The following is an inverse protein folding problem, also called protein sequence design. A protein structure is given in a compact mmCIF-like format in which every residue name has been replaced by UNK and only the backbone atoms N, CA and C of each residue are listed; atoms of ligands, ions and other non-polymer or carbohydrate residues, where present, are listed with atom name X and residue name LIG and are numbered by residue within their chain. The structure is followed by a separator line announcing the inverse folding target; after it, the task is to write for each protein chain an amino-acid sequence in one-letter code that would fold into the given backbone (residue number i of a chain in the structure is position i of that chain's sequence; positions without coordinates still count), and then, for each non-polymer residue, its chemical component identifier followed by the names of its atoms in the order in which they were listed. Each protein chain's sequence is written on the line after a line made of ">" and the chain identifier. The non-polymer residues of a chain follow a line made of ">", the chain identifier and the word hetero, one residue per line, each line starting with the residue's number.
data_IF_826268870444
#
_entry.id   IF_826268870444
#
_cell.length_a   1.000
_cell.length_b   1.000
_cell.length_c   1.000
_cell.angle_alpha   90.00
_cell.angle_beta   90.00
_cell.angle_gamma   90.00
#
_symmetry.space_group_name_H-M   'P 1'
#
loop_
_entity.id
_entity.type
_entity.pdbx_description
1 polymer ?
#
# COMPACT_ATOMS: atom_id res chain seq x y z
N UNK A 1 -15.64 47.15 -25.57
CA UNK A 1 -15.16 46.50 -26.66
C UNK A 1 -13.84 45.76 -26.17
N UNK A 2 -12.61 46.17 -25.67
CA UNK A 2 -11.82 45.58 -24.93
C UNK A 2 -11.47 45.03 -23.89
N UNK A 3 -12.52 45.80 -22.64
CA UNK A 3 -13.03 44.94 -21.68
C UNK A 3 -13.73 43.78 -21.63
N UNK A 4 -14.29 43.43 -22.93
CA UNK A 4 -15.15 42.37 -23.28
C UNK A 4 -14.25 41.00 -23.23
N UNK A 5 -13.33 41.23 -24.41
CA UNK A 5 -12.54 40.86 -24.57
C UNK A 5 -11.49 39.73 -23.59
N UNK A 6 -11.01 41.22 -22.65
CA UNK A 6 -10.03 40.74 -21.24
C UNK A 6 -11.18 39.96 -20.80
N UNK A 7 -12.28 39.86 -20.13
CA UNK A 7 -13.06 38.78 -19.77
C UNK A 7 -13.51 37.62 -20.19
N UNK A 8 -13.43 37.61 -21.72
CA UNK A 8 -13.36 36.63 -22.26
C UNK A 8 -12.27 35.46 -22.02
N UNK A 9 -10.92 36.46 -22.10
CA UNK A 9 -9.31 35.91 -22.18
C UNK A 9 -9.33 35.34 -20.72
N UNK A 10 -9.79 35.96 -19.64
CA UNK A 10 -9.78 35.24 -18.31
C UNK A 10 -10.16 34.27 -17.91
N UNK A 11 -11.42 34.21 -18.44
CA UNK A 11 -12.69 33.58 -18.23
C UNK A 11 -12.16 32.09 -19.36
N UNK A 12 -11.72 32.20 -20.43
CA UNK A 12 -10.99 30.81 -21.27
C UNK A 12 -9.84 30.21 -20.35
N UNK A 13 -9.14 31.46 -19.56
CA UNK A 13 -7.66 30.70 -19.00
C UNK A 13 -8.65 30.20 -17.83
N UNK A 14 -9.07 30.32 -17.11
CA UNK A 14 -9.94 30.00 -15.70
C UNK A 14 -10.19 28.39 -16.42
N UNK A 15 -11.71 28.19 -17.14
CA UNK A 15 -11.80 26.99 -17.50
C UNK A 15 -10.86 26.55 -18.19
N UNK A 16 -9.79 26.51 -18.84
CA UNK A 16 -8.57 25.46 -19.60
C UNK A 16 -7.86 24.85 -18.20
N UNK A 17 -7.21 26.12 -17.22
CA UNK A 17 -6.64 25.76 -15.74
C UNK A 17 -7.16 24.76 -15.12
N UNK A 18 -8.75 24.67 -14.85
CA UNK A 18 -9.24 23.88 -14.24
C UNK A 18 -9.70 22.57 -14.76
N UNK A 19 -9.84 22.88 -16.05
CA UNK A 19 -9.25 21.12 -16.91
C UNK A 19 -8.32 20.62 -16.79
N UNK A 20 -7.51 21.32 -16.53
CA UNK A 20 -6.02 20.65 -16.78
C UNK A 20 -5.63 19.94 -15.38
N UNK A 21 -6.08 20.98 -14.54
CA UNK A 21 -6.10 20.56 -12.78
C UNK A 21 -6.90 19.18 -12.51
N UNK A 22 -8.11 19.19 -13.15
CA UNK A 22 -9.08 17.94 -13.20
C UNK A 22 -8.03 16.67 -13.90
N UNK A 23 -7.90 16.85 -15.04
CA UNK A 23 -6.75 16.30 -15.47
C UNK A 23 -6.04 15.26 -14.85
N UNK A 24 -4.78 16.48 -14.40
CA UNK A 24 -3.96 16.25 -13.02
C UNK A 24 -4.17 15.36 -11.87
N UNK A 25 -5.47 15.63 -11.53
CA UNK A 25 -6.06 15.08 -10.09
C UNK A 25 -6.05 13.41 -10.26
N UNK A 26 -6.55 13.15 -11.50
CA UNK A 26 -7.48 12.07 -11.74
C UNK A 26 -6.05 11.28 -11.92
N UNK A 27 -5.34 11.68 -12.99
CA UNK A 27 -3.98 10.72 -12.99
C UNK A 27 -3.08 10.36 -11.74
N UNK A 28 -3.48 11.40 -10.46
CA UNK A 28 -2.62 10.77 -9.32
C UNK A 28 -3.61 9.98 -8.52
N UNK A 29 -5.45 9.83 -8.56
CA UNK A 29 -6.15 8.76 -7.80
C UNK A 29 -5.61 7.51 -8.23
N UNK A 30 -5.15 7.47 -10.02
CA UNK A 30 -5.37 6.68 -10.54
C UNK A 30 -3.98 5.74 -10.04
N UNK A 31 -2.25 7.10 -10.16
CA UNK A 31 -1.41 5.93 -9.34
C UNK A 31 -1.30 6.11 -8.22
N UNK A 32 -2.17 6.31 -7.18
CA UNK A 32 -2.76 5.85 -5.67
C UNK A 32 -3.31 4.07 -6.04
N UNK A 33 -4.57 4.36 -6.64
CA UNK A 33 -5.30 2.82 -6.98
C UNK A 33 -4.25 2.08 -7.64
N UNK A 34 -3.16 1.79 -8.49
CA UNK A 34 -2.09 1.40 -9.42
C UNK A 34 -1.17 0.85 -8.24
N UNK A 35 -1.28 1.94 -7.58
CA UNK A 35 0.01 1.59 -5.93
C UNK A 35 -0.33 0.60 -5.10
N UNK A 36 -1.57 0.89 -4.60
CA UNK A 36 -2.00 0.08 -3.90
C UNK A 36 -2.16 -1.34 -4.20
N UNK A 37 -2.57 -1.44 -5.67
CA UNK A 37 -3.03 -2.64 -6.75
C UNK A 37 -1.43 -3.88 -6.26
N UNK A 38 -1.01 -3.36 -6.69
CA UNK A 38 0.46 -3.77 -6.87
C UNK A 38 0.96 -3.90 -5.24
N UNK A 39 1.25 -3.41 -4.21
CA UNK A 39 1.07 -3.24 -2.64
C UNK A 39 0.25 -5.01 -2.48
N UNK A 40 -0.69 -5.19 -2.62
CA UNK A 40 -1.89 -6.21 -2.26
C UNK A 40 -1.25 -7.11 -2.55
N UNK A 41 -1.26 -7.02 -4.02
CA UNK A 41 -0.37 -8.70 -4.26
C UNK A 41 0.81 -8.98 -3.95
N UNK A 42 1.94 -7.86 -3.29
CA UNK A 42 3.25 -8.52 -2.93
C UNK A 42 2.54 -9.02 -1.41
N UNK A 43 1.55 -8.52 -0.74
CA UNK A 43 1.00 -8.56 0.70
C UNK A 43 1.05 -10.29 0.89
N UNK A 44 -0.49 -10.27 -0.39
CA UNK A 44 -0.92 -11.76 -0.67
C UNK A 44 -0.21 -12.87 -0.78
N UNK A 45 1.16 -12.71 -1.94
CA UNK A 45 2.30 -13.41 -2.11
C UNK A 45 3.37 -13.79 -0.63
N UNK A 46 3.45 -12.47 0.19
CA UNK A 46 3.81 -13.12 1.17
C UNK A 46 3.57 -14.02 2.88
N UNK A 47 1.86 -13.72 2.33
CA UNK A 47 1.10 -14.42 3.22
C UNK A 47 1.30 -15.97 2.38
N UNK A 48 1.20 -15.89 1.18
CA UNK A 48 1.37 -17.74 0.80
C UNK A 48 2.82 -18.22 0.98
N UNK A 49 3.88 -17.47 1.23
CA UNK A 49 5.45 -17.66 1.56
C UNK A 49 5.42 -18.16 3.00
N UNK A 50 4.39 -17.70 4.04
CA UNK A 50 4.68 -17.55 5.09
C UNK A 50 3.44 -19.08 5.45
N UNK A 51 2.59 -19.25 4.73
CA UNK A 51 1.47 -20.39 4.67
C UNK A 51 2.69 -22.00 4.60
N UNK A 52 4.01 -21.45 3.54
CA UNK A 52 5.03 -22.90 3.13
C UNK A 52 5.86 -22.67 4.20
N UNK A 53 6.24 -21.82 4.87
CA UNK A 53 6.98 -21.64 6.32
C UNK A 53 6.27 -22.42 7.26
N UNK A 54 5.02 -22.26 7.44
CA UNK A 54 4.35 -23.31 8.30
C UNK A 54 3.88 -24.80 8.24
N UNK A 55 3.87 -25.19 6.94
CA UNK A 55 3.91 -26.60 6.68
C UNK A 55 5.57 -27.10 6.40
N UNK A 56 6.79 -26.30 6.59
CA UNK A 56 7.83 -26.98 6.97
C UNK A 56 8.66 -27.27 8.13
N UNK A 57 9.73 -28.06 8.27
CA UNK A 57 10.46 -28.79 9.55
C UNK A 57 10.80 -27.88 10.12
N UNK A 58 11.19 -26.27 9.99
CA UNK A 58 11.24 -25.76 10.65
C UNK A 58 10.70 -24.98 11.68
N UNK A 59 9.29 -24.57 11.63
CA UNK A 59 7.82 -24.58 12.37
C UNK A 59 7.56 -25.92 13.17
N UNK A 60 7.71 -25.35 14.79
CA UNK A 60 7.45 -26.50 15.57
C UNK A 60 5.46 -26.53 15.80
N UNK A 61 5.01 -27.71 16.51
CA UNK A 61 3.29 -27.36 15.88
C UNK A 61 2.46 -26.05 16.91
N UNK A 62 3.13 -25.21 17.60
CA UNK A 62 2.50 -24.17 18.14
C UNK A 62 3.14 -23.03 17.14
N UNK A 63 4.29 -22.81 16.90
CA UNK A 63 4.44 -22.15 15.83
C UNK A 63 3.35 -21.92 14.77
N UNK A 64 3.47 -23.20 13.55
CA UNK A 64 2.72 -23.27 12.63
C UNK A 64 1.36 -23.38 12.82
N UNK A 65 0.39 -23.29 13.92
CA UNK A 65 -0.59 -23.19 13.98
C UNK A 65 -0.53 -21.54 13.90
N UNK A 66 0.48 -21.25 14.67
CA UNK A 66 -0.36 -19.59 14.85
C UNK A 66 0.31 -19.00 13.86
N UNK A 67 1.31 -19.18 13.42
CA UNK A 67 1.68 -18.71 11.46
C UNK A 67 0.47 -18.90 10.44
N UNK A 68 -0.25 -20.28 10.49
CA UNK A 68 -1.29 -20.31 9.58
C UNK A 68 -2.76 -19.71 9.85
N UNK A 69 -2.91 -19.14 10.95
CA UNK A 69 -4.07 -18.35 11.30
C UNK A 69 -3.40 -16.92 11.12
N UNK A 70 -2.51 -16.53 10.85
CA UNK A 70 -1.72 -15.38 10.94
C UNK A 70 -1.98 -14.64 9.05
N UNK A 71 -1.60 -15.81 8.80
CA UNK A 71 -1.52 -15.78 7.38
C UNK A 71 -2.68 -16.09 6.58
N UNK A 72 -3.56 -16.76 6.99
CA UNK A 72 -5.18 -16.72 6.33
C UNK A 72 -5.88 -15.27 6.90
N UNK A 73 -5.73 -14.76 8.15
CA UNK A 73 -6.01 -13.54 8.40
C UNK A 73 -5.38 -12.42 7.51
N UNK A 74 -4.15 -12.66 7.11
CA UNK A 74 -3.78 -11.64 6.32
C UNK A 74 -3.87 -11.61 4.88
N UNK A 75 -4.42 -12.63 4.05
CA UNK A 75 -4.81 -12.79 2.63
C UNK A 75 -6.13 -12.73 2.93
N UNK A 76 -7.04 -12.95 3.84
CA UNK A 76 -8.20 -12.94 3.97
C UNK A 76 -9.17 -11.54 4.10
N UNK A 77 -8.27 -10.93 4.84
CA UNK A 77 -8.53 -9.66 5.32
C UNK A 77 -8.86 -8.73 4.44
N UNK A 78 -10.02 -7.12 4.62
CA UNK A 78 -10.42 -6.55 4.32
C UNK A 78 -9.43 -5.37 4.25
N UNK A 79 -9.72 -3.97 3.42
CA UNK A 79 -8.53 -2.77 3.44
C UNK A 79 -8.76 -2.14 5.14
N UNK A 80 -9.96 -2.34 6.06
CA UNK A 80 -10.10 -2.00 7.13
C UNK A 80 -9.04 -2.65 8.04
N UNK A 81 -9.31 -4.08 8.01
CA UNK A 81 -8.50 -5.08 9.13
C UNK A 81 -7.22 -5.56 8.31
N UNK A 82 -6.92 -4.99 7.88
CA UNK A 82 -5.47 -5.37 6.70
C UNK A 82 -4.66 -4.86 7.57
N UNK A 83 -4.35 -3.96 7.83
CA UNK A 83 -3.16 -3.34 9.08
C UNK A 83 -3.04 -4.24 10.70
N UNK A 84 -4.13 -4.42 10.93
CA UNK A 84 -3.96 -5.50 12.24
C UNK A 84 -3.53 -7.07 11.36
N UNK A 85 -4.37 -7.58 10.53
CA UNK A 85 -3.45 -8.77 10.36
C UNK A 85 -2.08 -8.70 9.17
N UNK A 86 -1.50 -7.58 8.84
CA UNK A 86 0.06 -7.68 8.88
C UNK A 86 0.68 -7.24 9.63
N UNK A 87 0.41 -6.62 10.92
CA UNK A 87 0.86 -6.54 12.41
C UNK A 87 1.22 -7.58 12.68
N UNK A 88 0.37 -8.53 12.46
CA UNK A 88 -0.25 -9.87 13.18
C UNK A 88 0.84 -10.94 12.74
N UNK A 89 0.89 -11.05 11.53
CA UNK A 89 1.75 -11.82 10.52
C UNK A 89 3.25 -11.75 10.79
N UNK A 90 3.35 -9.99 10.56
CA UNK A 90 4.75 -10.07 11.04
C UNK A 90 5.58 -9.99 12.04
N UNK A 91 4.74 -10.21 13.45
CA UNK A 91 4.86 -10.33 14.80
C UNK A 91 5.22 -12.35 14.71
N UNK A 92 4.30 -12.45 14.25
CA UNK A 92 4.27 -14.36 14.02
C UNK A 92 5.33 -14.88 13.51
N UNK A 93 5.66 -13.98 12.24
CA UNK A 93 7.40 -14.27 11.64
C UNK A 93 8.40 -13.98 12.48
N UNK A 94 8.16 -12.90 12.97
CA UNK A 94 9.13 -12.61 13.71
C UNK A 94 10.10 -13.42 15.09
N UNK A 95 8.75 -13.97 15.68
CA UNK A 95 8.86 -15.33 16.73
C UNK A 95 9.64 -16.50 16.32
N UNK A 96 8.55 -16.85 15.04
CA UNK A 96 9.76 -18.08 14.00
C UNK A 96 10.67 -17.98 13.56
N UNK A 97 11.16 -16.43 13.15
CA UNK A 97 13.00 -16.56 12.84
C UNK A 97 13.34 -16.46 14.14
N UNK A 98 13.23 -16.05 15.05
CA UNK A 98 13.96 -16.02 16.30
C UNK A 98 14.12 -17.60 16.70
N UNK A 99 13.21 -18.75 16.71
CA UNK A 99 13.51 -19.73 16.83
C UNK A 99 13.75 -20.57 15.89
N UNK A 100 14.05 -20.16 14.71
CA UNK A 100 14.50 -21.13 13.49
C UNK A 100 16.17 -21.07 13.55
N UNK A 101 16.91 -20.14 13.89
CA UNK A 101 18.54 -20.06 13.79
C UNK A 101 19.20 -21.07 13.79
N UNK A 102 18.53 -22.13 14.52
CA UNK A 102 19.25 -23.74 15.18
C UNK A 102 18.69 -24.71 13.90
N UNK A 103 17.34 -24.86 13.13
CA UNK A 103 16.94 -26.09 12.45
C UNK A 103 16.89 -25.65 11.09
N UNK A 104 17.66 -25.10 10.25
CA UNK A 104 17.05 -24.62 8.77
C UNK A 104 17.49 -25.50 8.16
N UNK A 105 16.99 -26.38 7.00
CA UNK A 105 17.18 -27.25 5.84
C UNK A 105 17.96 -26.00 5.00
N UNK A 106 18.44 -26.94 3.85
CA UNK A 106 18.92 -25.78 2.71
C UNK A 106 17.13 -25.44 1.81
N UNK A 107 16.16 -26.31 2.05
CA UNK A 107 14.99 -26.12 1.19
C UNK A 107 14.21 -24.76 1.86
N UNK A 108 14.40 -24.98 3.60
CA UNK A 108 14.06 -23.85 4.41
C UNK A 108 14.56 -22.48 4.01
N UNK A 109 15.95 -22.47 4.13
CA UNK A 109 16.87 -21.26 3.56
C UNK A 109 16.80 -20.66 2.41
N UNK A 110 16.27 -21.40 1.31
CA UNK A 110 15.24 -20.93 0.38
C UNK A 110 14.24 -19.96 0.55
N UNK A 111 12.71 -20.38 1.51
CA UNK A 111 12.37 -19.52 1.63
C UNK A 111 12.00 -18.69 2.40
N UNK A 112 12.83 -18.99 3.59
CA UNK A 112 13.76 -17.29 4.08
C UNK A 112 14.18 -16.33 3.33
N UNK A 113 14.91 -17.07 2.25
CA UNK A 113 16.00 -15.90 1.27
C UNK A 113 14.44 -15.42 0.48
N UNK A 114 13.26 -16.12 -0.19
CA UNK A 114 12.62 -15.52 -0.82
C UNK A 114 11.53 -14.39 0.08
N UNK A 115 11.43 -14.97 1.28
CA UNK A 115 10.47 -14.00 2.23
C UNK A 115 11.08 -12.72 2.68
N UNK A 116 12.70 -12.47 2.76
CA UNK A 116 13.43 -11.45 2.64
C UNK A 116 13.28 -10.01 1.23
N UNK A 117 13.31 -11.22 0.51
CA UNK A 117 13.46 -10.66 -0.99
C UNK A 117 11.99 -9.93 -1.22
N UNK A 118 11.22 -10.58 -0.89
CA UNK A 118 9.42 -9.84 -0.83
C UNK A 118 9.73 -9.07 0.43
N UNK A 119 10.04 -8.92 1.29
CA UNK A 119 9.73 -7.93 2.68
C UNK A 119 10.62 -6.68 2.44
N UNK A 120 11.70 -6.79 1.34
CA UNK A 120 12.42 -5.65 0.89
C UNK A 120 11.60 -5.17 -0.40
N UNK A 121 10.93 -5.30 -1.08
CA UNK A 121 10.12 -5.30 -2.39
C UNK A 121 8.57 -4.51 -1.51
N UNK A 122 8.00 -5.25 -0.23
CA UNK A 122 7.02 -4.67 0.04
C UNK A 122 7.41 -3.25 0.75
N UNK A 123 8.95 -3.03 1.34
CA UNK A 123 8.97 -1.59 2.10
C UNK A 123 9.22 -0.69 0.70
N UNK A 124 9.17 -1.06 -0.76
CA UNK A 124 9.61 -0.21 -1.58
C UNK A 124 8.28 0.33 -2.19
N UNK A 125 7.42 -0.88 -2.21
CA UNK A 125 6.43 -0.85 -2.70
C UNK A 125 5.37 0.27 -1.99
N UNK A 126 5.50 0.07 -0.47
CA UNK A 126 5.12 1.14 0.73
C UNK A 126 5.29 2.42 0.45
N UNK A 127 6.65 2.40 0.34
CA UNK A 127 7.41 3.92 0.01
C UNK A 127 6.56 4.48 -1.38
N UNK A 128 6.55 3.92 -2.44
CA UNK A 128 5.96 4.43 -3.55
C UNK A 128 4.44 4.55 -3.61
N UNK A 129 3.70 3.81 -2.80
CA UNK A 129 2.32 4.38 -2.38
C UNK A 129 2.43 5.58 -1.30
N UNK A 130 3.03 5.51 -0.17
CA UNK A 130 2.96 6.45 1.00
C UNK A 130 3.27 7.92 -0.02
N UNK A 131 4.74 7.99 -1.13
CA UNK A 131 4.37 9.27 -2.05
C UNK A 131 3.40 9.83 -2.63
N UNK A 132 2.57 8.62 -3.29
CA UNK A 132 1.60 8.56 -4.43
C UNK A 132 0.13 9.06 -3.26
N UNK A 133 -0.27 8.68 -2.08
CA UNK A 133 -0.79 8.99 -1.71
C UNK A 133 -0.74 10.44 -1.05
N UNK A 134 0.62 11.07 -0.77
CA UNK A 134 1.36 12.18 -0.23
C UNK A 134 0.45 13.35 -1.15
N UNK A 135 1.70 13.14 -2.35
CA UNK A 135 0.63 13.79 -3.47
C UNK A 135 0.05 14.26 -4.04
N UNK A 136 -1.43 13.68 -3.80
CA UNK A 136 -3.21 13.63 -4.18
C UNK A 136 -3.16 14.49 -2.97
N UNK A 137 -3.00 14.33 -1.58
CA UNK A 137 -3.26 15.10 -0.88
C UNK A 137 -2.76 16.41 -0.56
N UNK A 138 -1.38 16.88 -1.16
CA UNK A 138 -1.20 18.03 -1.47
C UNK A 138 -1.56 18.39 -2.48
N UNK A 139 -2.15 17.78 -3.92
CA UNK A 139 -2.82 18.91 -4.58
C UNK A 139 -4.42 18.85 -4.27
N UNK A 140 -5.13 18.17 -3.60
CA UNK A 140 -6.26 18.13 -2.97
C UNK A 140 -6.74 19.55 -2.02
N UNK A 141 -5.60 19.48 -1.40
CA UNK A 141 -5.73 20.60 -0.59
C UNK A 141 -5.44 22.05 -0.79
N UNK A 142 -5.77 21.72 -2.03
CA UNK A 142 -5.43 23.63 -2.95
C UNK A 142 -6.90 24.48 -3.22
N UNK A 143 -6.84 25.61 -2.88
CA UNK A 143 -8.09 25.94 -2.54
C UNK A 143 -9.17 26.01 -3.78
N UNK A 144 -8.03 25.87 -4.85
CA UNK A 144 -8.92 25.87 -6.45
C UNK A 144 -9.64 24.74 -6.27
N UNK A 145 -9.06 23.21 -5.62
CA UNK A 145 -9.29 22.22 -6.23
C UNK A 145 -10.74 21.93 -5.19
N UNK A 146 -11.13 22.81 -3.95
CA UNK A 146 -11.38 22.42 -2.81
C UNK A 146 -13.15 23.63 -3.03
N UNK A 147 -12.58 24.96 -3.90
CA UNK A 147 -13.62 25.80 -4.40
C UNK A 147 -14.62 25.30 -5.67
N UNK A 148 -13.87 24.84 -6.48
CA UNK A 148 -14.32 24.26 -7.74
C UNK A 148 -15.05 22.86 -7.61
N UNK A 149 -15.37 22.02 -6.12
CA UNK A 149 -15.06 20.79 -6.08
C UNK A 149 -14.60 19.68 -6.97
N UNK A 150 -13.36 19.82 -8.01
CA UNK A 150 -12.70 19.34 -8.70
C UNK A 150 -12.08 17.39 -8.33
N UNK A 151 -12.41 17.57 -7.44
CA UNK A 151 -11.68 15.91 -6.64
C UNK A 151 -13.43 15.06 -6.40
N UNK A 152 -14.67 15.61 -7.01
CA UNK A 152 -15.90 14.76 -6.95
C UNK A 152 -15.98 14.16 -5.60
N UNK A 153 -16.32 12.68 -5.37
CA UNK A 153 -16.84 11.47 -4.43
C UNK A 153 -15.70 11.18 -4.70
N UNK A 154 -14.52 11.28 -5.00
CA UNK A 154 -13.23 10.38 -4.27
C UNK A 154 -12.80 10.34 -2.81
N UNK A 155 -12.71 9.61 -2.32
CA UNK A 155 -12.30 9.01 -0.87
C UNK A 155 -11.14 9.67 -1.09
N UNK A 156 -11.03 10.17 0.24
CA UNK A 156 -9.20 10.52 0.38
C UNK A 156 -8.44 9.73 0.39
N UNK A 157 -7.28 9.97 -0.09
CA UNK A 157 -6.11 8.71 -0.18
C UNK A 157 -5.62 8.93 1.45
N UNK A 158 -5.79 7.62 2.37
CA UNK A 158 -5.00 7.36 3.29
C UNK A 158 -3.79 6.42 3.26
N UNK A 159 -2.65 6.33 4.01
CA UNK A 159 -1.37 5.59 4.30
C UNK A 159 -2.37 4.57 5.83
N UNK A 160 -1.73 3.78 5.95
CA UNK A 160 -2.19 2.83 6.67
C UNK A 160 -0.85 2.20 7.95
N UNK A 161 -1.81 2.13 9.32
CA UNK A 161 -0.47 2.29 10.42
C UNK A 161 0.44 0.92 9.88
N UNK A 162 0.37 0.30 9.53
CA UNK A 162 0.92 -1.14 8.92
C UNK A 162 2.09 -0.37 8.40
N UNK A 163 1.98 0.66 7.31
CA UNK A 163 2.66 0.93 6.03
C UNK A 163 3.65 2.31 7.12
N UNK A 164 3.38 2.51 8.33
CA UNK A 164 4.38 3.30 9.06
C UNK A 164 5.55 2.42 10.59
N UNK A 165 4.85 1.47 10.22
CA UNK A 165 5.99 0.22 11.40
C UNK A 165 7.19 -0.24 9.98
N UNK A 166 7.02 0.46 8.97
CA UNK A 166 8.43 -0.19 8.22
C UNK A 166 9.26 0.84 7.75
N UNK A 167 9.33 2.07 8.26
CA UNK A 167 10.46 3.00 8.23
C UNK A 167 11.28 3.01 9.68
#
# INVERSE_FOLDING_TARGET
>A
MTQWFLGIFVLLISLWYLTFLATRLDRLHHRVETSWANLDVLLQKRAAVALEIAHSDIADPASSLLLTGAAYQARDANIASRSAAESGLSGALGLLLEDSEHLSTAADNALLTELSSLTDKIRVAIAIHTDAVTRTQMVRSKIIVKLFRLAGTAPLPVTYEFESDVL
#
